data_IF_640141509387
#
_entry.id   IF_640141509387
#
_cell.length_a   1.000
_cell.length_b   1.000
_cell.length_c   1.000
_cell.angle_alpha   90.00
_cell.angle_beta   90.00
_cell.angle_gamma   90.00
#
_symmetry.space_group_name_H-M   'P 1'
#
loop_
_entity.id
_entity.type
_entity.pdbx_description
1 polymer ?
#
# COMPACT_ATOMS: atom_id res chain seq x y z
N UNK A 1 8.80 32.29 19.77
CA UNK A 1 7.39 32.04 20.23
C UNK A 1 6.55 32.02 19.06
N UNK A 2 6.05 31.99 18.69
CA UNK A 2 4.75 31.91 17.86
C UNK A 2 3.63 32.62 18.79
N UNK A 3 3.27 33.60 18.34
CA UNK A 3 2.10 34.17 18.41
C UNK A 3 0.93 34.05 18.76
N UNK A 4 0.33 32.70 19.73
CA UNK A 4 -1.11 32.03 19.32
C UNK A 4 -2.14 32.75 19.96
N UNK A 5 -2.20 33.84 20.86
CA UNK A 5 -2.85 34.65 21.35
C UNK A 5 -4.13 34.67 20.62
N UNK A 6 -4.55 34.75 19.85
CA UNK A 6 -5.75 34.68 19.23
C UNK A 6 -6.76 33.32 18.61
N UNK A 7 -5.96 32.28 18.86
CA UNK A 7 -6.08 30.89 18.62
C UNK A 7 -7.21 30.31 19.68
N UNK A 8 -8.40 29.78 19.72
CA UNK A 8 -9.45 29.28 20.76
C UNK A 8 -9.37 27.55 20.64
N UNK A 9 -9.31 27.23 21.69
CA UNK A 9 -9.34 25.64 21.62
C UNK A 9 -10.52 25.02 22.26
N UNK A 10 -11.53 24.04 22.26
CA UNK A 10 -12.18 23.54 23.00
C UNK A 10 -11.81 22.36 23.59
N UNK A 11 -12.01 22.53 24.66
CA UNK A 11 -11.46 20.65 25.62
C UNK A 11 -12.84 20.07 25.84
N UNK A 12 -12.89 18.83 25.35
CA UNK A 12 -14.40 17.97 25.97
C UNK A 12 -14.00 17.09 26.32
N UNK A 13 -14.26 16.63 27.26
CA UNK A 13 -13.77 15.51 28.57
C UNK A 13 -14.69 15.40 29.82
N UNK A 14 -15.18 13.76 30.22
CA UNK A 14 -15.85 13.81 30.79
C UNK A 14 -14.90 13.83 32.28
N UNK A 15 -13.72 13.41 32.35
CA UNK A 15 -12.42 13.20 33.23
C UNK A 15 -12.34 14.67 33.90
N UNK A 16 -12.27 15.09 34.71
CA UNK A 16 -12.06 16.27 35.69
C UNK A 16 -10.35 16.61 35.59
N UNK A 17 -9.99 15.38 35.58
CA UNK A 17 -8.05 15.38 35.77
C UNK A 17 -7.70 15.69 34.64
N UNK A 18 -8.58 15.07 32.85
CA UNK A 18 -7.50 14.77 32.18
C UNK A 18 -8.10 16.78 31.56
N UNK A 19 -9.39 16.92 32.05
CA UNK A 19 -9.36 18.59 31.24
C UNK A 19 -8.10 19.18 31.82
N UNK A 20 -7.62 18.95 33.52
CA UNK A 20 -6.50 19.68 33.77
C UNK A 20 -5.47 19.84 33.15
N UNK A 21 -4.99 18.30 33.07
CA UNK A 21 -3.50 17.74 32.20
C UNK A 21 -3.63 18.42 30.93
N UNK A 22 -4.33 18.07 30.11
CA UNK A 22 -5.01 19.00 28.79
C UNK A 22 -4.61 20.29 28.63
N UNK A 23 -5.20 21.17 29.35
CA UNK A 23 -5.22 22.69 29.81
C UNK A 23 -3.51 23.33 30.46
N UNK A 24 -3.27 22.58 31.51
CA UNK A 24 -2.02 22.95 31.47
C UNK A 24 -1.02 22.31 30.18
N UNK A 25 -1.08 21.74 29.53
CA UNK A 25 0.17 20.66 28.21
C UNK A 25 -0.23 22.26 27.49
N UNK A 26 -1.26 22.93 27.05
CA UNK A 26 -1.40 23.68 26.21
C UNK A 26 -1.33 25.14 26.29
N UNK A 27 -1.52 25.45 27.49
CA UNK A 27 -1.64 26.71 28.53
C UNK A 27 0.35 27.00 27.91
N UNK A 28 0.93 26.27 28.00
CA UNK A 28 2.24 26.37 27.66
C UNK A 28 1.80 27.29 26.00
N UNK A 29 1.56 26.47 25.56
CA UNK A 29 1.57 27.08 23.68
C UNK A 29 0.64 28.41 23.94
N UNK A 30 0.43 28.85 23.93
CA UNK A 30 -0.68 30.80 24.13
C UNK A 30 -1.20 30.69 23.48
N UNK A 31 -2.56 29.46 23.73
CA UNK A 31 -3.79 29.02 23.15
C UNK A 31 -4.79 29.83 24.18
N UNK A 32 -5.84 30.17 23.85
CA UNK A 32 -7.32 30.34 24.40
C UNK A 32 -7.69 29.39 24.85
N UNK A 33 -8.19 28.80 26.25
CA UNK A 33 -9.09 27.15 25.93
C UNK A 33 -9.78 27.17 27.05
N UNK A 34 -11.06 27.10 26.59
CA UNK A 34 -12.23 26.19 27.15
C UNK A 34 -12.16 24.99 27.43
N UNK A 35 -13.54 24.56 27.74
CA UNK A 35 -13.47 23.36 28.69
C UNK A 35 -15.14 23.04 28.66
N UNK A 36 -15.13 21.62 28.59
CA UNK A 36 -16.87 21.64 29.04
C UNK A 36 -16.95 20.36 29.11
N UNK A 37 -18.05 19.91 29.89
CA UNK A 37 -17.30 18.46 30.65
C UNK A 37 -18.67 17.27 30.05
N UNK A 38 -19.02 17.76 29.19
CA UNK A 38 -19.91 16.58 28.39
C UNK A 38 -19.98 17.45 26.58
N UNK A 39 -20.55 16.95 25.77
CA UNK A 39 -20.95 17.11 24.20
C UNK A 39 -22.03 17.88 24.34
N UNK A 40 -23.50 17.99 24.62
CA UNK A 40 -24.14 19.41 25.36
C UNK A 40 -23.42 20.13 25.25
N UNK A 41 -22.71 20.37 26.74
CA UNK A 41 -22.42 21.84 26.35
C UNK A 41 -20.93 22.70 26.06
N UNK A 42 -20.90 21.27 25.60
CA UNK A 42 -19.54 21.92 23.92
C UNK A 42 -20.40 22.45 22.71
N UNK A 43 -21.35 22.08 22.81
CA UNK A 43 -22.52 22.28 21.59
C UNK A 43 -22.99 23.61 21.65
N UNK A 44 -23.56 23.69 23.03
CA UNK A 44 -23.39 25.09 23.60
C UNK A 44 -22.77 26.24 24.03
N UNK A 45 -21.49 26.26 23.82
CA UNK A 45 -20.24 27.17 23.43
C UNK A 45 -20.12 27.21 22.15
N UNK A 46 -20.18 26.32 21.36
CA UNK A 46 -19.68 26.58 19.89
C UNK A 46 -21.04 27.16 19.31
N UNK A 47 -22.11 27.17 20.08
CA UNK A 47 -23.30 28.56 19.09
C UNK A 47 -23.05 29.93 19.95
N UNK A 48 -22.34 29.69 20.96
CA UNK A 48 -22.24 31.22 21.68
C UNK A 48 -20.81 31.84 21.20
N UNK A 49 -20.08 31.09 20.62
CA UNK A 49 -18.37 31.61 20.19
C UNK A 49 -18.09 30.72 19.23
N UNK A 50 -17.01 31.47 18.45
CA UNK A 50 -16.12 30.35 17.40
C UNK A 50 -14.90 29.83 18.34
N UNK A 51 -14.54 29.12 18.19
CA UNK A 51 -13.44 27.73 18.56
C UNK A 51 -13.05 27.54 16.70
N UNK A 52 -11.93 27.44 16.81
CA UNK A 52 -10.47 27.04 16.02
C UNK A 52 -10.62 25.75 16.04
N UNK A 53 -10.14 25.06 17.59
CA UNK A 53 -10.17 23.40 17.36
C UNK A 53 -10.94 22.87 18.45
N UNK A 54 -11.70 22.20 18.41
CA UNK A 54 -12.08 21.40 19.21
C UNK A 54 -11.39 19.83 19.67
N UNK A 55 -11.00 19.31 20.69
CA UNK A 55 -10.58 18.53 21.53
C UNK A 55 -11.80 17.46 22.19
N UNK A 56 -11.78 16.42 21.68
CA UNK A 56 -13.00 15.54 22.56
C UNK A 56 -13.12 14.55 22.73
N UNK A 57 -13.31 13.74 23.80
CA UNK A 57 -13.44 12.11 24.02
C UNK A 57 -14.45 11.58 23.46
N UNK A 58 -14.23 10.19 23.14
CA UNK A 58 -14.83 9.71 22.41
C UNK A 58 -15.92 9.22 23.32
N UNK A 59 -16.01 8.75 24.58
CA UNK A 59 -16.84 8.33 25.35
C UNK A 59 -17.13 9.01 26.18
N UNK A 60 -18.19 10.13 26.08
CA UNK A 60 -18.33 11.12 27.14
C UNK A 60 -20.35 10.86 27.34
N UNK A 61 -20.78 11.17 28.85
CA UNK A 61 -22.11 11.23 29.11
C UNK A 61 -22.67 11.69 28.16
N UNK A 62 -24.23 12.09 27.98
CA UNK A 62 -25.42 12.53 26.92
C UNK A 62 -25.23 11.99 25.77
N UNK A 63 -24.16 12.85 25.15
CA UNK A 63 -23.31 12.80 23.91
C UNK A 63 -22.05 12.36 23.07
N UNK A 64 -21.32 11.62 22.58
CA UNK A 64 -20.56 10.82 22.31
C UNK A 64 -19.17 11.73 21.48
N UNK A 65 -18.61 11.72 21.48
CA UNK A 65 -17.13 12.71 20.76
C UNK A 65 -17.13 12.50 19.12
N UNK A 66 -18.01 11.29 19.23
CA UNK A 66 -18.46 11.01 17.42
C UNK A 66 -19.62 11.70 17.11
N UNK A 67 -20.51 11.78 17.73
CA UNK A 67 -21.89 12.71 17.67
C UNK A 67 -21.24 14.11 17.47
N UNK A 68 -20.64 14.27 18.72
CA UNK A 68 -20.53 15.93 18.84
C UNK A 68 -19.53 16.61 17.26
N UNK A 69 -18.55 15.40 17.08
CA UNK A 69 -17.73 15.88 15.76
C UNK A 69 -18.83 16.13 14.71
N UNK A 70 -19.84 15.56 14.66
CA UNK A 70 -20.95 15.59 13.05
C UNK A 70 -21.21 16.62 13.50
N UNK A 71 -21.65 16.91 14.29
CA UNK A 71 -22.69 18.49 14.63
C UNK A 71 -21.68 19.65 14.67
N UNK A 72 -19.97 20.09 14.97
CA UNK A 72 -19.46 20.47 14.99
C UNK A 72 -19.01 20.63 13.56
N UNK A 73 -19.27 19.36 12.66
CA UNK A 73 -19.16 19.50 11.18
C UNK A 73 -20.04 20.09 10.44
N UNK A 74 -21.49 20.25 10.74
CA UNK A 74 -22.70 21.03 10.04
C UNK A 74 -22.79 22.18 11.19
N UNK A 75 -22.12 22.77 11.75
CA UNK A 75 -22.44 24.16 12.21
C UNK A 75 -20.98 24.94 11.99
N UNK A 76 -20.04 24.35 11.74
CA UNK A 76 -18.79 25.16 11.33
C UNK A 76 -17.52 23.88 10.72
N UNK A 77 -17.72 23.54 9.58
CA UNK A 77 -16.97 22.67 8.93
C UNK A 77 -15.20 23.45 8.64
N UNK A 78 -14.95 24.46 9.03
CA UNK A 78 -13.63 24.72 9.07
C UNK A 78 -13.12 24.30 10.57
N UNK A 79 -13.65 24.08 11.27
CA UNK A 79 -13.55 23.85 13.09
C UNK A 79 -12.47 22.71 13.21
N UNK A 80 -11.76 22.46 13.32
CA UNK A 80 -10.78 21.26 13.49
C UNK A 80 -11.09 20.67 14.25
N UNK A 81 -10.91 19.16 14.09
CA UNK A 81 -11.77 18.15 15.73
C UNK A 81 -10.96 17.04 16.02
N UNK A 82 -10.11 17.13 17.06
CA UNK A 82 -9.53 16.01 17.57
C UNK A 82 -9.76 15.16 18.15
N UNK A 83 -9.61 13.78 18.32
CA UNK A 83 -10.53 12.55 18.94
C UNK A 83 -9.90 11.79 19.95
N UNK A 84 -10.36 11.84 20.76
CA UNK A 84 -9.55 11.07 22.02
C UNK A 84 -9.85 10.15 22.12
N UNK A 85 -9.17 8.61 23.00
CA UNK A 85 -9.93 7.38 23.51
C UNK A 85 -8.90 6.67 23.81
N UNK A 86 -9.34 5.62 24.69
CA UNK A 86 -9.03 5.23 25.44
C UNK A 86 -8.94 3.43 24.84
N UNK A 87 -9.60 3.25 24.06
CA UNK A 87 -9.91 2.23 23.40
C UNK A 87 -9.19 2.01 21.59
N UNK A 88 -8.44 1.14 21.44
CA UNK A 88 -7.58 1.18 20.12
C UNK A 88 -8.66 0.43 18.90
N UNK A 89 -9.88 0.38 19.27
CA UNK A 89 -10.69 -0.24 18.41
C UNK A 89 -10.75 0.34 16.88
N UNK A 90 -10.40 -0.69 15.75
CA UNK A 90 -10.11 -0.07 14.56
C UNK A 90 -10.90 0.84 13.64
N UNK A 91 -12.04 0.25 13.92
CA UNK A 91 -13.38 0.26 13.03
C UNK A 91 -14.06 1.53 13.72
N UNK A 92 -14.08 2.26 15.12
CA UNK A 92 -14.21 3.54 15.36
C UNK A 92 -13.33 4.65 15.15
N UNK A 93 -11.88 4.56 15.04
CA UNK A 93 -10.54 5.59 14.22
C UNK A 93 -11.28 5.97 13.08
N UNK A 94 -11.38 4.21 12.37
CA UNK A 94 -11.67 4.90 10.84
C UNK A 94 -13.30 5.59 10.62
N UNK A 95 -14.41 4.92 11.52
CA UNK A 95 -15.58 6.18 10.81
C UNK A 95 -15.59 7.52 11.86
N UNK A 96 -14.35 7.67 12.79
CA UNK A 96 -14.59 8.75 13.47
C UNK A 96 -13.33 10.44 12.03
N UNK A 97 -12.50 9.55 11.41
CA UNK A 97 -12.15 10.08 10.42
C UNK A 97 -12.80 10.34 9.22
N UNK A 98 -13.68 9.32 8.94
CA UNK A 98 -14.89 9.59 7.89
C UNK A 98 -15.72 10.50 8.13
N UNK A 99 -16.08 10.96 9.66
CA UNK A 99 -16.97 11.55 10.27
C UNK A 99 -16.18 13.41 9.88
N UNK A 100 -14.98 12.88 9.32
CA UNK A 100 -14.82 14.35 8.90
C UNK A 100 -13.55 15.27 10.75
N UNK A 101 -12.97 14.02 11.15
CA UNK A 101 -11.91 14.63 12.46
C UNK A 101 -10.87 14.87 11.70
N UNK A 102 -10.03 15.86 12.30
CA UNK A 102 -8.28 16.22 11.75
C UNK A 102 -7.55 14.99 12.45
N UNK A 103 -7.86 14.64 12.99
CA UNK A 103 -7.18 13.48 13.78
C UNK A 103 -7.65 13.02 15.44
N UNK A 104 -6.62 11.82 15.80
CA UNK A 104 -7.13 11.07 16.57
C UNK A 104 -5.81 10.44 17.68
N UNK A 105 -6.64 10.72 18.73
CA UNK A 105 -5.50 10.24 19.82
C UNK A 105 -5.57 9.15 21.01
N UNK A 106 -4.94 8.65 21.01
CA UNK A 106 -5.13 6.77 21.62
C UNK A 106 -4.60 7.36 23.02
N UNK A 107 -5.27 7.29 24.38
CA UNK A 107 -5.02 7.30 25.55
C UNK A 107 -4.07 6.02 26.17
N UNK A 108 -3.06 6.11 26.45
CA UNK A 108 -2.58 7.31 27.17
C UNK A 108 -1.42 7.56 25.90
N UNK A 109 -1.06 9.31 25.63
CA UNK A 109 -0.34 10.19 25.37
C UNK A 109 0.35 11.20 25.60
N UNK A 110 1.37 11.57 25.32
CA UNK A 110 2.46 12.32 26.30
C UNK A 110 2.10 13.94 25.80
N UNK A 111 2.45 14.78 26.20
CA UNK A 111 2.27 16.24 25.79
C UNK A 111 2.91 16.72 24.77
N UNK A 112 3.78 16.07 24.69
CA UNK A 112 4.72 16.29 23.27
C UNK A 112 3.53 15.45 21.93
N UNK A 113 3.17 14.78 22.36
CA UNK A 113 1.92 14.06 21.18
C UNK A 113 0.61 14.72 21.23
N UNK A 114 0.51 15.41 21.92
CA UNK A 114 -0.57 16.61 21.84
C UNK A 114 -0.68 17.70 21.10
N UNK A 115 0.91 18.25 21.61
CA UNK A 115 1.29 19.81 21.20
C UNK A 115 1.31 19.78 19.47
N UNK A 116 2.10 18.74 19.47
CA UNK A 116 2.44 18.06 17.60
C UNK A 116 0.93 18.24 16.70
N UNK A 117 -0.07 17.09 17.12
CA UNK A 117 -1.34 17.19 16.93
C UNK A 117 -1.82 18.65 17.21
N UNK A 118 -2.35 19.48 17.89
CA UNK A 118 -2.67 20.87 18.02
C UNK A 118 -1.81 21.78 17.24
N UNK A 119 -0.78 21.56 16.68
CA UNK A 119 0.03 22.40 16.07
C UNK A 119 0.34 21.87 14.48
N UNK A 120 -0.19 20.66 13.83
CA UNK A 120 -0.75 20.17 13.26
C UNK A 120 -2.41 20.76 12.66
N UNK A 121 -3.70 20.75 13.44
CA UNK A 121 -4.25 21.19 13.30
C UNK A 121 -4.57 22.82 12.82
N UNK A 122 -3.20 23.86 13.85
CA UNK A 122 -3.75 25.18 13.03
C UNK A 122 -2.71 25.36 11.51
N UNK A 123 -1.63 24.17 11.26
CA UNK A 123 -0.72 24.42 10.47
C UNK A 123 -2.16 24.02 8.77
N UNK A 124 -2.61 23.26 9.10
CA UNK A 124 -3.92 22.38 7.96
C UNK A 124 -4.92 23.89 7.85
N UNK A 125 -5.09 24.83 8.85
CA UNK A 125 -6.55 25.49 8.87
C UNK A 125 -5.65 27.11 8.11
N UNK A 126 -4.19 27.61 8.43
CA UNK A 126 -3.46 28.52 8.00
C UNK A 126 -3.88 28.26 6.45
N UNK A 127 -3.31 27.23 5.96
CA UNK A 127 -3.67 26.92 4.34
C UNK A 127 -4.97 26.62 3.68
N UNK A 128 -5.87 27.14 4.55
CA UNK A 128 -7.33 27.10 3.94
C UNK A 128 -7.83 28.67 4.47
N UNK A 129 -7.37 29.46 4.16
CA UNK A 129 -7.72 30.82 3.66
C UNK A 129 -7.77 30.83 2.41
N UNK A 130 -8.81 31.57 1.56
CA UNK A 130 -9.62 30.97 0.49
C UNK A 130 -8.96 31.87 -0.56
N UNK A 131 -8.17 30.54 -1.43
CA UNK A 131 -8.24 30.82 -3.14
C UNK A 131 -9.15 30.83 -3.47
N UNK A 132 -10.48 32.23 -3.64
CA UNK A 132 -11.33 32.16 -4.85
C UNK A 132 -11.07 33.45 -5.87
N UNK A 133 -10.00 32.94 -6.50
CA UNK A 133 -10.43 33.49 -8.05
C UNK A 133 -9.08 32.55 -8.91
N UNK A 134 -9.65 31.86 -9.47
CA UNK A 134 -9.04 31.08 -10.84
C UNK A 134 -9.78 29.25 -10.69
N UNK A 135 -10.98 29.46 -11.06
CA UNK A 135 -10.99 28.61 -12.72
C UNK A 135 -10.26 29.77 -13.77
N UNK A 136 -9.02 29.31 -14.01
CA UNK A 136 -8.34 28.64 -15.15
C UNK A 136 -7.29 27.63 -14.75
N UNK A 137 -7.44 26.75 -15.74
CA UNK A 137 -6.05 26.09 -15.87
C UNK A 137 -5.04 25.88 -15.11
N UNK A 138 -4.93 24.43 -14.05
CA UNK A 138 -3.59 24.54 -13.44
C UNK A 138 -2.62 24.49 -14.37
N UNK A 139 -1.76 24.74 -13.93
CA UNK A 139 -0.15 24.48 -14.96
C UNK A 139 0.32 23.54 -13.99
N UNK A 140 0.39 22.58 -15.09
CA UNK A 140 1.23 20.41 -14.68
C UNK A 140 2.40 21.50 -13.89
N UNK A 141 2.53 21.49 -13.13
CA UNK A 141 3.91 21.27 -12.25
C UNK A 141 4.12 19.37 -13.44
N UNK A 142 5.40 19.64 -13.87
CA UNK A 142 6.30 18.95 -14.71
C UNK A 142 6.48 17.51 -14.01
N UNK A 143 5.50 17.02 -13.52
CA UNK A 143 5.68 15.97 -13.23
C UNK A 143 6.70 15.38 -14.96
N UNK A 144 7.31 14.39 -14.79
CA UNK A 144 7.72 13.81 -15.77
C UNK A 144 6.55 13.02 -16.26
N UNK A 145 6.05 13.56 -17.43
CA UNK A 145 5.01 12.67 -18.29
C UNK A 145 5.15 11.16 -18.33
N UNK A 146 6.02 10.44 -17.47
CA UNK A 146 5.95 8.98 -18.07
C UNK A 146 5.84 8.31 -17.09
N UNK A 147 5.58 8.63 -16.03
CA UNK A 147 4.98 8.01 -14.34
C UNK A 147 3.71 8.18 -14.04
N UNK A 148 2.62 8.50 -14.62
CA UNK A 148 1.25 8.70 -14.27
C UNK A 148 0.50 7.62 -14.21
N UNK A 149 -0.21 7.24 -12.83
CA UNK A 149 -1.16 6.15 -12.31
C UNK A 149 -2.10 6.40 -13.47
N UNK A 150 -2.20 5.44 -14.71
CA UNK A 150 -3.29 5.71 -15.30
C UNK A 150 -5.02 4.40 -14.66
N UNK A 151 -5.67 4.67 -15.05
CA UNK A 151 -7.06 4.26 -14.34
C UNK A 151 -8.67 4.41 -14.88
N UNK A 152 -9.42 3.65 -15.02
CA UNK A 152 -10.73 3.96 -15.33
C UNK A 152 -11.50 2.93 -13.90
N UNK A 153 -10.90 2.23 -13.32
CA UNK A 153 -11.45 1.45 -12.21
C UNK A 153 -11.75 2.49 -11.18
N UNK A 154 -13.14 2.03 -10.61
CA UNK A 154 -13.18 2.64 -9.53
C UNK A 154 -12.75 2.61 -7.77
N UNK A 155 -11.92 1.23 -7.93
CA UNK A 155 -11.93 0.83 -6.63
C UNK A 155 -10.09 1.15 -6.70
N UNK A 156 -9.68 1.19 -8.03
CA UNK A 156 -8.19 2.34 -8.12
C UNK A 156 -8.35 3.61 -7.81
N UNK A 157 -9.44 4.17 -8.22
CA UNK A 157 -9.63 5.95 -7.70
C UNK A 157 -9.93 6.21 -6.83
N UNK A 158 -10.60 5.16 -5.70
CA UNK A 158 -10.64 5.30 -4.19
C UNK A 158 -9.51 5.21 -3.71
N UNK A 159 -8.62 3.92 -4.05
CA UNK A 159 -7.24 3.93 -3.65
C UNK A 159 -6.32 5.03 -3.80
N UNK A 160 -6.28 5.87 -5.01
CA UNK A 160 -5.50 7.52 -4.71
C UNK A 160 -5.98 8.12 -4.00
N UNK A 161 -7.70 8.04 -4.10
CA UNK A 161 -7.99 9.30 -2.79
C UNK A 161 -7.48 9.01 -1.43
N UNK A 162 -7.27 7.61 -0.73
CA UNK A 162 -6.76 7.18 0.43
C UNK A 162 -5.13 7.06 0.22
N UNK A 163 -4.69 7.36 -0.71
CA UNK A 163 -2.91 7.62 -0.61
C UNK A 163 -2.99 8.83 -0.62
N UNK A 164 -3.63 9.66 -1.25
CA UNK A 164 -3.43 11.33 -1.08
C UNK A 164 -3.68 11.54 0.50
N UNK A 165 -4.68 10.85 1.68
CA UNK A 165 -5.14 11.04 2.61
C UNK A 165 -3.27 10.93 3.63
N UNK A 166 -3.38 9.67 3.36
CA UNK A 166 -2.20 9.13 4.04
C UNK A 166 -0.71 9.79 3.37
N UNK A 167 -0.29 10.31 3.11
CA UNK A 167 0.52 11.13 2.03
C UNK A 167 0.95 12.29 3.08
N UNK A 168 -0.01 13.10 3.86
CA UNK A 168 0.29 14.08 5.02
C UNK A 168 0.77 13.26 6.18
N UNK A 169 0.62 11.31 6.02
CA UNK A 169 1.38 11.27 7.41
C UNK A 169 2.87 10.96 7.18
N UNK A 170 3.61 10.87 8.17
CA UNK A 170 5.04 10.08 8.37
C UNK A 170 4.86 8.86 8.60
N UNK A 171 3.84 8.43 9.01
CA UNK A 171 3.52 6.76 9.25
C UNK A 171 4.31 6.07 7.80
N UNK A 172 4.61 4.94 8.38
CA UNK A 172 5.07 3.42 7.36
C UNK A 172 3.86 3.23 6.47
N UNK A 173 3.73 2.85 5.44
CA UNK A 173 2.93 2.76 4.28
C UNK A 173 3.49 1.20 3.73
N UNK A 174 2.54 0.11 3.70
CA UNK A 174 2.96 -1.34 3.65
C UNK A 174 2.11 -1.45 1.98
N UNK A 175 2.93 -1.67 1.10
CA UNK A 175 2.46 -2.15 -0.17
C UNK A 175 2.59 -3.27 -0.61
N UNK A 176 1.24 -4.18 -1.07
CA UNK A 176 0.91 -5.43 -1.12
C UNK A 176 0.53 -5.90 -2.62
N UNK A 177 0.66 -6.44 -3.31
CA UNK A 177 0.07 -7.03 -4.76
C UNK A 177 1.26 -7.62 -5.79
N UNK A 178 0.46 -7.85 -6.47
CA UNK A 178 1.13 -8.56 -7.56
C UNK A 178 2.82 -8.04 -8.04
N UNK A 179 3.64 -9.32 -8.64
CA UNK A 179 4.27 -8.72 -9.25
C UNK A 179 4.16 -8.01 -10.69
N UNK A 180 4.29 -6.73 -11.26
CA UNK A 180 3.76 -5.90 -12.28
C UNK A 180 2.15 -5.16 -12.04
N UNK A 181 2.16 -5.32 -10.74
CA UNK A 181 0.66 -4.06 -10.46
C UNK A 181 1.11 -3.15 -10.26
N UNK A 182 2.14 -2.74 -10.08
CA UNK A 182 2.75 -1.81 -10.01
C UNK A 182 2.76 -0.79 -8.67
N UNK A 183 3.59 -1.39 -7.49
CA UNK A 183 3.46 -0.80 -6.17
C UNK A 183 4.34 -0.04 -6.69
N UNK A 184 5.51 0.33 -7.05
CA UNK A 184 6.84 1.29 -6.99
C UNK A 184 5.74 2.15 -7.76
N UNK A 185 5.07 3.06 -8.70
CA UNK A 185 4.37 4.15 -9.26
C UNK A 185 3.51 4.19 -7.86
N UNK A 186 3.13 3.72 -6.66
CA UNK A 186 2.27 3.77 -5.63
C UNK A 186 3.02 4.64 -4.57
N UNK A 187 4.23 4.22 -4.49
CA UNK A 187 5.06 4.50 -3.69
C UNK A 187 5.96 5.94 -3.98
N UNK A 188 5.80 6.14 -5.27
CA UNK A 188 6.27 7.46 -5.89
C UNK A 188 5.25 8.47 -5.57
N UNK A 189 4.01 7.71 -5.99
CA UNK A 189 2.95 8.87 -5.83
C UNK A 189 2.54 9.04 -4.17
N UNK A 190 2.71 8.24 -3.53
CA UNK A 190 2.32 8.94 -1.98
C UNK A 190 3.51 10.01 -1.73
N UNK A 191 4.85 9.73 -2.24
CA UNK A 191 6.23 10.80 -1.59
C UNK A 191 5.59 11.79 -2.53
N UNK A 192 4.75 11.62 -3.97
CA UNK A 192 4.75 13.07 -4.67
C UNK A 192 3.46 13.86 -4.07
N UNK A 193 2.38 12.92 -3.09
CA UNK A 193 1.53 14.13 -2.64
C UNK A 193 2.17 14.21 -0.66
N UNK A 194 3.14 13.76 -0.75
CA UNK A 194 3.88 14.07 0.86
C UNK A 194 4.30 15.50 0.76
N UNK A 195 4.09 15.77 2.34
CA UNK A 195 5.14 16.94 2.73
C UNK A 195 6.77 16.80 2.36
N UNK A 196 7.43 15.58 1.80
CA UNK A 196 8.68 15.40 1.55
C UNK A 196 8.82 15.50 0.01
N UNK A 197 7.67 16.04 -0.66
CA UNK A 197 7.63 15.90 -2.26
C UNK A 197 8.93 16.58 -3.02
N UNK A 198 9.42 17.72 -2.71
CA UNK A 198 10.24 18.75 -2.58
C UNK A 198 12.00 17.44 -2.60
N UNK A 199 11.68 16.44 -1.97
CA UNK A 199 13.23 16.02 -1.82
C UNK A 199 13.41 14.63 -2.10
N UNK A 200 14.34 14.52 -2.63
CA UNK A 200 14.44 13.44 -3.17
C UNK A 200 14.02 11.92 -3.17
N UNK A 201 13.93 11.33 -3.97
CA UNK A 201 13.07 10.15 -3.45
C UNK A 201 14.03 8.80 -3.56
N UNK A 202 14.29 7.94 -2.91
CA UNK A 202 15.06 6.75 -2.67
C UNK A 202 14.30 5.63 -3.37
N UNK A 203 15.10 4.44 -3.58
CA UNK A 203 14.21 3.01 -4.03
C UNK A 203 15.50 2.39 -3.23
N UNK A 204 15.82 1.15 -2.74
CA UNK A 204 16.40 -0.04 -3.33
C UNK A 204 15.78 -0.89 -3.32
N UNK A 205 15.82 -2.41 -4.18
CA UNK A 205 15.20 -3.57 -4.22
C UNK A 205 16.00 -4.67 -3.10
N UNK A 206 15.13 -5.19 -2.34
CA UNK A 206 16.00 -5.76 -1.53
C UNK A 206 16.14 -7.07 -2.18
N UNK A 207 15.63 -7.81 -3.17
CA UNK A 207 15.66 -8.58 -4.28
C UNK A 207 16.67 -8.60 -5.48
N UNK A 208 17.25 -7.40 -5.39
CA UNK A 208 18.22 -7.43 -6.52
C UNK A 208 19.69 -7.44 -6.35
N UNK A 209 19.94 -7.19 -4.84
CA UNK A 209 21.12 -7.44 -4.28
C UNK A 209 21.59 -8.86 -3.54
N UNK A 210 23.06 -9.41 -3.99
CA UNK A 210 23.45 -10.03 -2.80
C UNK A 210 23.00 -9.06 -1.23
N UNK A 211 23.20 -10.08 -0.12
CA UNK A 211 23.48 -10.04 1.28
C UNK A 211 23.82 -8.91 1.74
N UNK A 212 25.49 -9.13 1.67
CA UNK A 212 26.07 -8.28 2.11
C UNK A 212 26.68 -6.54 1.50
N UNK A 213 25.72 -6.47 0.07
CA UNK A 213 26.04 -5.34 -1.08
C UNK A 213 24.62 -4.75 -0.44
N UNK A 214 23.62 -5.56 -0.29
CA UNK A 214 22.37 -4.92 0.54
C UNK A 214 22.81 -3.99 1.65
N UNK A 215 23.11 -5.10 2.65
CA UNK A 215 23.89 -4.24 3.75
C UNK A 215 24.43 -3.29 3.79
N UNK A 216 25.30 -2.85 3.00
CA UNK A 216 26.04 -1.77 2.12
C UNK A 216 25.27 -0.83 2.14
N UNK A 217 24.41 -1.22 1.25
CA UNK A 217 23.59 -0.03 0.23
C UNK A 217 22.71 0.56 1.34
N UNK A 218 22.23 -0.09 2.32
CA UNK A 218 21.21 0.35 2.65
C UNK A 218 21.66 1.35 3.93
N UNK A 219 22.87 0.66 4.65
CA UNK A 219 23.27 1.30 5.92
C UNK A 219 24.55 2.02 5.85
N UNK A 220 25.40 1.60 4.58
CA UNK A 220 26.36 2.31 4.67
C UNK A 220 27.51 1.52 5.52
N UNK A 221 29.19 2.25 5.37
CA UNK A 221 29.98 1.44 5.86
C UNK A 221 31.12 2.35 6.39
N UNK A 222 32.03 2.15 7.00
CA UNK A 222 33.00 2.83 7.97
C UNK A 222 34.12 2.14 6.81
N UNK A 223 35.54 2.87 6.78
CA UNK A 223 36.70 2.62 6.18
C UNK A 223 37.02 1.45 7.28
N UNK A 224 37.80 0.38 6.29
CA UNK A 224 38.13 -0.83 6.36
C UNK A 224 36.96 -2.22 7.40
N UNK A 225 35.62 -1.73 7.15
CA UNK A 225 34.60 -2.53 7.81
C UNK A 225 34.50 -3.81 7.20
N UNK A 226 35.51 -4.24 5.96
CA UNK A 226 35.56 -5.23 5.32
C UNK A 226 36.38 -5.36 4.33
N UNK A 227 36.82 -6.46 4.09
CA UNK A 227 38.22 -6.49 2.70
C UNK A 227 37.44 -6.07 1.52
N UNK A 228 38.40 -4.87 1.36
CA UNK A 228 37.42 -3.91 0.05
C UNK A 228 36.99 -2.89 1.01
N UNK A 229 36.73 -2.40 1.29
CA UNK A 229 36.35 -1.53 2.27
C UNK A 229 37.29 0.05 2.26
N UNK A 230 37.68 0.20 1.06
CA UNK A 230 38.40 1.21 0.87
C UNK A 230 38.69 2.55 0.99
N UNK A 231 37.32 2.98 1.80
CA UNK A 231 36.56 4.59 1.78
C UNK A 231 35.64 4.36 2.20
N UNK A 232 35.09 5.24 3.22
CA UNK A 232 33.63 5.12 3.77
C UNK A 232 32.85 5.54 2.30
N UNK A 233 31.25 5.26 2.65
CA UNK A 233 30.46 4.84 2.04
C UNK A 233 28.82 5.29 3.13
N UNK A 234 28.26 6.33 2.42
CA UNK A 234 26.97 7.00 2.45
C UNK A 234 25.85 5.27 2.48
N UNK A 235 24.97 4.98 3.58
CA UNK A 235 23.98 3.94 2.99
C UNK A 235 22.79 4.85 2.73
N UNK A 236 21.92 4.09 1.97
CA UNK A 236 20.20 4.71 1.29
C UNK A 236 19.55 5.39 2.43
N UNK A 237 19.85 5.30 3.59
CA UNK A 237 19.03 5.78 4.89
C UNK A 237 19.58 6.76 5.18
N UNK A 238 21.33 7.36 5.26
CA UNK A 238 21.48 8.28 5.48
C UNK A 238 20.96 9.75 4.03
N UNK A 239 21.44 9.01 3.34
CA UNK A 239 20.78 10.14 2.05
C UNK A 239 19.35 9.90 1.86
N UNK A 240 18.66 9.39 2.38
CA UNK A 240 17.31 9.92 2.66
C UNK A 240 16.84 10.60 3.53
N UNK A 241 17.66 10.77 4.62
CA UNK A 241 17.51 11.85 5.62
C UNK A 241 16.72 12.95 5.16
N UNK A 242 15.36 13.39 5.90
CA UNK A 242 14.20 14.29 5.59
C UNK A 242 13.85 13.82 4.21
N UNK A 243 14.00 12.35 3.91
CA UNK A 243 12.87 12.11 2.63
C UNK A 243 12.10 10.53 2.41
N UNK A 244 12.16 10.29 1.52
CA UNK A 244 10.81 8.97 1.41
C UNK A 244 11.92 7.83 1.04
N UNK A 245 12.36 6.74 1.38
CA UNK A 245 13.14 5.66 1.13
C UNK A 245 11.91 4.08 0.45
N UNK A 246 11.56 3.79 -0.43
CA UNK A 246 11.03 2.85 -0.36
C UNK A 246 12.31 1.72 -0.73
N UNK A 247 11.86 0.41 0.11
CA UNK A 247 11.97 -1.14 0.38
C UNK A 247 11.32 -1.50 -0.10
N UNK A 248 11.75 -1.82 -1.81
CA UNK A 248 10.86 -3.17 -2.86
C UNK A 248 11.09 -4.48 -2.29
N UNK A 249 10.43 -4.90 -2.63
CA UNK A 249 9.84 -6.55 -1.98
C UNK A 249 11.05 -7.13 -0.80
N UNK A 250 10.32 -6.25 0.14
CA UNK A 250 10.89 -6.47 1.59
C UNK A 250 11.14 -7.84 1.85
N UNK A 251 10.18 -8.51 1.44
CA UNK A 251 10.07 -9.98 1.68
C UNK A 251 10.82 -10.77 1.65
N UNK A 252 12.16 -10.48 0.99
CA UNK A 252 13.23 -11.32 0.22
C UNK A 252 14.22 -10.41 0.79
N UNK A 253 14.04 -9.83 2.28
CA UNK A 253 15.74 -9.53 3.49
C UNK A 253 15.85 -11.11 3.90
N UNK A 254 16.85 -11.01 4.22
CA UNK A 254 17.17 -11.47 5.16
C UNK A 254 17.20 -11.65 6.76
N UNK A 255 16.83 -12.64 7.42
CA UNK A 255 16.73 -12.23 8.85
C UNK A 255 17.40 -11.05 9.50
N UNK A 256 18.90 -11.42 9.71
CA UNK A 256 19.67 -10.77 10.24
C UNK A 256 19.50 -8.78 9.62
N UNK A 257 19.23 -9.10 8.57
CA UNK A 257 19.28 -7.51 8.09
C UNK A 257 17.48 -6.91 8.35
N UNK A 258 16.58 -7.93 8.24
CA UNK A 258 15.57 -7.22 9.10
C UNK A 258 15.48 -7.19 10.57
N UNK A 259 16.54 -7.67 11.06
CA UNK A 259 16.24 -6.79 12.82
C UNK A 259 17.69 -5.25 12.70
N UNK A 260 18.56 -5.62 11.79
CA UNK A 260 18.88 -4.22 11.56
C UNK A 260 18.09 -3.41 11.45
N UNK A 261 17.22 -3.09 10.21
CA UNK A 261 15.89 -2.51 10.16
C UNK A 261 15.30 -2.11 10.70
N UNK A 262 14.58 -3.14 11.71
CA UNK A 262 13.64 -3.00 13.08
C UNK A 262 14.41 -2.04 13.85
N UNK A 263 15.55 -2.01 13.76
CA UNK A 263 16.32 -0.73 15.10
C UNK A 263 16.27 0.31 14.39
N UNK A 264 16.34 0.55 13.06
CA UNK A 264 16.52 2.26 12.33
C UNK A 264 15.21 2.60 12.25
N UNK A 265 13.62 1.25 12.41
CA UNK A 265 12.23 2.29 12.20
C UNK A 265 11.79 2.56 13.64
N UNK A 266 12.88 1.88 14.82
CA UNK A 266 12.13 2.16 16.30
C UNK A 266 13.17 3.32 16.86
N UNK A 267 14.51 2.90 16.26
CA UNK A 267 15.29 4.33 17.11
C UNK A 267 15.71 5.61 16.41
N UNK A 268 14.83 5.71 15.14
CA UNK A 268 15.40 6.20 13.79
C UNK A 268 17.12 6.88 13.59
N UNK A 269 17.56 5.67 14.11
CA UNK A 269 18.96 6.33 14.06
C UNK A 269 19.93 4.51 12.80
N UNK A 270 21.08 4.78 12.48
CA UNK A 270 21.79 3.83 11.33
C UNK A 270 23.04 3.56 11.87
N UNK A 271 22.96 2.42 12.12
CA UNK A 271 24.50 1.93 12.51
C UNK A 271 25.50 1.64 10.85
N UNK A 272 26.12 2.07 11.06
CA UNK A 272 27.09 1.91 9.82
C UNK A 272 27.86 0.23 9.98
N UNK A 273 28.24 -0.26 9.46
CA UNK A 273 28.84 -1.51 9.11
C UNK A 273 30.19 -1.00 9.14
N UNK A 274 30.84 -1.59 10.42
CA UNK A 274 32.01 -1.20 11.25
C UNK A 274 31.98 0.26 11.79
N UNK A 275 30.74 0.78 11.80
CA UNK A 275 30.60 2.22 12.47
C UNK A 275 30.66 1.88 14.01
N UNK A 276 31.23 2.66 15.02
CA UNK A 276 31.52 3.33 16.69
C UNK A 276 30.14 3.53 16.92
N UNK A 277 29.70 4.55 16.14
CA UNK A 277 28.59 5.44 17.02
C UNK A 277 27.21 5.44 15.48
N UNK A 278 26.25 5.85 16.29
CA UNK A 278 25.05 5.59 16.07
C UNK A 278 24.40 7.03 14.83
N UNK A 279 24.01 7.33 13.80
CA UNK A 279 23.62 8.14 13.20
C UNK A 279 22.22 8.40 13.18
N UNK A 280 21.50 9.53 13.55
CA UNK A 280 19.90 10.17 13.48
C UNK A 280 19.79 10.34 12.06
N UNK A 281 18.63 9.30 12.15
CA UNK A 281 17.59 9.84 10.64
C UNK A 281 16.35 9.85 10.84
N UNK A 282 15.88 10.88 9.70
CA UNK A 282 14.72 10.96 9.87
C UNK A 282 13.89 10.31 8.47
N UNK A 283 13.97 9.49 8.25
CA UNK A 283 13.05 8.84 7.07
C UNK A 283 11.70 8.45 7.29
N UNK A 284 10.76 8.90 6.00
CA UNK A 284 9.78 8.35 6.04
C UNK A 284 9.75 6.76 4.55
N UNK A 285 9.38 5.76 5.18
CA UNK A 285 9.52 4.34 5.03
C UNK A 285 8.34 3.87 4.12
N UNK A 286 8.63 3.86 2.83
CA UNK A 286 7.45 2.94 1.96
C UNK A 286 8.17 1.45 2.02
N UNK A 287 7.06 0.47 2.52
CA UNK A 287 7.83 -0.89 2.07
C UNK A 287 6.57 -1.82 0.92
N UNK A 288 7.15 -2.31 -0.56
CA UNK A 288 6.44 -3.00 -1.19
C UNK A 288 7.17 -4.47 -1.37
N UNK A 289 5.52 -5.72 -1.02
CA UNK A 289 5.76 -6.76 -1.55
C UNK A 289 4.85 -7.06 -2.39
N UNK A 290 5.31 -8.10 -3.16
CA UNK A 290 4.48 -9.41 -3.81
C UNK A 290 4.55 -10.47 -3.20
N UNK A 291 4.61 -10.91 -2.16
CA UNK A 291 4.34 -12.41 -0.93
C UNK A 291 3.53 -12.06 -0.06
N UNK A 292 2.78 -12.66 0.69
CA UNK A 292 2.00 -13.27 1.51
C UNK A 292 3.10 -13.32 2.90
N UNK A 293 3.29 -11.67 3.66
CA UNK A 293 4.29 -11.85 4.37
C UNK A 293 3.85 -12.56 5.82
N UNK A 294 2.69 -12.53 5.73
CA UNK A 294 1.75 -13.76 7.05
C UNK A 294 2.38 -14.97 7.04
N UNK A 295 2.66 -15.63 5.88
CA UNK A 295 2.95 -16.55 5.57
C UNK A 295 4.24 -16.91 5.88
N UNK A 296 4.95 -15.71 5.40
CA UNK A 296 6.75 -15.93 5.67
C UNK A 296 6.87 -15.55 7.21
N UNK A 297 6.00 -15.09 7.62
CA UNK A 297 6.09 -14.94 9.49
C UNK A 297 5.51 -16.40 10.28
N UNK A 298 4.83 -17.36 9.79
CA UNK A 298 4.58 -18.79 9.88
C UNK A 298 5.74 -19.19 9.86
N UNK A 299 6.47 -19.33 8.52
CA UNK A 299 7.72 -19.72 8.10
C UNK A 299 8.67 -19.74 8.84
N UNK A 300 9.06 -18.28 10.18
CA UNK A 300 10.24 -17.74 10.39
C UNK A 300 10.63 -17.40 9.34
N UNK A 301 10.49 -17.07 8.33
CA UNK A 301 11.77 -16.29 7.49
C UNK A 301 11.15 -14.22 6.99
N UNK A 302 10.59 -14.07 8.01
CA UNK A 302 10.19 -12.85 7.89
C UNK A 302 9.74 -12.08 9.79
N UNK A 303 10.61 -11.54 10.19
CA UNK A 303 9.96 -11.63 11.62
C UNK A 303 8.91 -11.00 11.71
N UNK A 304 8.40 -11.07 12.62
CA UNK A 304 6.69 -11.02 13.02
C UNK A 304 7.02 -9.37 13.90
N UNK A 305 7.64 -9.12 14.83
CA UNK A 305 7.74 -7.75 15.17
C UNK A 305 8.14 -6.89 13.96
N UNK A 306 8.75 -6.41 12.86
CA UNK A 306 9.20 -6.37 11.99
C UNK A 306 7.93 -5.77 11.14
N UNK A 307 7.11 -6.78 10.59
CA UNK A 307 6.09 -7.63 9.93
C UNK A 307 4.96 -6.06 10.77
N UNK A 308 4.83 -5.87 12.36
CA UNK A 308 3.78 -5.37 12.51
C UNK A 308 4.43 -3.63 12.68
N UNK A 309 5.78 -3.36 12.74
CA UNK A 309 6.09 -1.68 12.28
C UNK A 309 6.22 -1.62 11.09
N UNK A 310 6.47 -2.63 9.67
CA UNK A 310 5.86 -1.94 8.96
C UNK A 310 4.67 -2.04 8.40
N UNK A 311 3.53 -2.96 8.85
CA UNK A 311 2.09 -3.20 8.53
C UNK A 311 1.29 -1.77 9.33
N UNK A 312 1.63 -0.28 9.02
CA UNK A 312 0.98 0.76 10.03
C UNK A 312 -0.24 0.74 9.22
N UNK A 313 0.24 1.41 7.64
CA UNK A 313 -0.69 1.72 6.83
C UNK A 313 -0.54 0.61 5.78
N UNK A 314 -1.64 -0.63 5.42
CA UNK A 314 -1.83 -1.72 4.25
C UNK A 314 -2.02 -0.85 3.21
N UNK A 315 -1.61 -1.10 1.74
CA UNK A 315 -2.57 -0.75 0.91
C UNK A 315 -2.15 -1.57 -0.42
N UNK A 316 -3.06 -2.70 -0.33
CA UNK A 316 -3.57 -3.76 -1.44
C UNK A 316 -3.72 -2.91 -2.92
N UNK A 317 -3.12 -3.40 -3.99
CA UNK A 317 -2.80 -3.14 -5.03
C UNK A 317 -3.83 -4.44 -5.56
N UNK A 318 -4.96 -4.33 -6.64
CA UNK A 318 -5.62 -5.33 -7.33
C UNK A 318 -5.30 -5.71 -8.54
N UNK A 319 -4.77 -6.75 -8.60
CA UNK A 319 -4.09 -7.26 -9.88
C UNK A 319 -5.18 -6.98 -10.88
N UNK A 320 -4.47 -6.82 -12.21
CA UNK A 320 -5.12 -6.76 -13.36
C UNK A 320 -6.58 -7.28 -13.89
N UNK A 321 -6.20 -8.72 -13.66
CA UNK A 321 -7.81 -9.48 -13.78
C UNK A 321 -8.62 -8.70 -13.25
N UNK A 322 -8.74 -8.05 -12.16
CA UNK A 322 -9.24 -7.65 -10.86
C UNK A 322 -10.20 -6.57 -11.33
N UNK A 323 -9.60 -5.90 -12.38
CA UNK A 323 -9.95 -4.11 -12.36
C UNK A 323 -9.80 -4.37 -14.18
N UNK A 324 -10.66 -4.96 -15.37
CA UNK A 324 -10.91 -5.36 -16.01
C UNK A 324 -10.86 -3.55 -17.16
N UNK A 325 -11.23 -3.00 -16.15
CA UNK A 325 -11.58 -1.72 -17.35
C UNK A 325 -10.51 -1.03 -17.44
N UNK A 326 -9.23 -0.97 -16.61
CA UNK A 326 -8.07 -0.56 -16.59
C UNK A 326 -7.67 -0.97 -18.06
N UNK A 327 -7.55 -1.89 -18.63
CA UNK A 327 -7.15 -2.99 -19.25
C UNK A 327 -7.14 -1.88 -21.09
N UNK A 328 -8.40 -1.46 -21.50
CA UNK A 328 -8.31 -0.92 -22.39
C UNK A 328 -7.73 0.86 -22.35
N UNK A 329 -7.79 1.51 -21.52
CA UNK A 329 -6.80 2.96 -21.07
C UNK A 329 -5.61 2.44 -20.65
N UNK A 330 -5.22 1.70 -20.45
CA UNK A 330 -3.78 1.35 -20.30
C UNK A 330 -3.05 0.51 -21.66
N UNK A 331 -3.52 0.09 -22.37
CA UNK A 331 -3.09 -0.16 -23.49
C UNK A 331 -3.09 0.58 -24.71
N UNK A 332 -3.89 1.58 -24.70
CA UNK A 332 -4.18 2.67 -24.95
C UNK A 332 -3.22 3.64 -25.01
N UNK A 333 -2.46 3.79 -24.02
CA UNK A 333 -1.36 4.98 -23.16
C UNK A 333 -0.18 4.09 -23.36
N UNK A 334 0.07 3.06 -23.64
CA UNK A 334 1.48 1.94 -23.76
C UNK A 334 1.21 2.35 -25.52
N UNK A 335 0.41 1.99 -25.71
CA UNK A 335 0.35 2.56 -27.46
C UNK A 335 0.67 3.81 -27.76
N UNK A 336 0.47 5.04 -27.36
CA UNK A 336 0.68 6.23 -27.41
C UNK A 336 2.43 6.40 -26.86
N UNK A 337 2.93 5.92 -26.25
CA UNK A 337 3.92 5.89 -25.17
C UNK A 337 5.21 5.65 -26.69
N UNK A 338 4.73 4.06 -26.47
CA UNK A 338 5.61 2.99 -27.51
C UNK A 338 5.80 3.26 -29.54
N UNK A 339 4.61 4.26 -29.30
CA UNK A 339 4.54 5.03 -31.02
C UNK A 339 5.55 6.06 -30.88
N UNK A 340 5.69 7.07 -30.03
CA UNK A 340 6.46 8.16 -29.92
C UNK A 340 7.41 7.88 -30.20
N UNK A 341 8.26 6.60 -28.78
CA UNK A 341 9.69 5.99 -28.47
C UNK A 341 10.31 5.46 -30.01
N UNK A 342 9.40 5.06 -30.73
CA UNK A 342 9.26 4.10 -31.96
C UNK A 342 9.72 4.46 -33.34
N UNK A 343 9.04 6.02 -33.37
CA UNK A 343 8.53 6.91 -34.45
C UNK A 343 7.51 6.11 -35.68
N UNK A 344 6.60 5.49 -34.78
CA UNK A 344 5.86 4.55 -35.06
C UNK A 344 4.70 5.68 -35.30
N UNK A 345 3.31 5.65 -36.25
CA UNK A 345 1.50 5.82 -36.27
C UNK A 345 0.98 5.29 -36.32
N UNK A 346 0.76 4.33 -35.06
CA UNK A 346 -0.50 3.82 -35.14
C UNK A 346 -1.30 4.24 -34.68
N UNK A 347 -3.25 4.17 -35.25
CA UNK A 347 -3.87 5.31 -35.15
C UNK A 347 -4.72 4.81 -33.77
N UNK A 348 -5.03 3.22 -33.53
CA UNK A 348 -6.00 2.85 -32.97
C UNK A 348 -5.52 1.01 -32.70
N UNK A 349 -6.21 0.55 -31.65
CA UNK A 349 -6.48 -0.74 -31.65
C UNK A 349 -7.61 -0.91 -31.87
N UNK A 350 -7.62 -2.65 -32.91
CA UNK A 350 -9.17 -3.45 -33.33
C UNK A 350 -9.54 -3.85 -31.98
N UNK A 351 -11.34 -3.72 -32.24
CA UNK A 351 -12.40 -3.78 -31.28
C UNK A 351 -11.86 -5.53 -30.75
N UNK A 352 -11.31 -6.41 -31.81
CA UNK A 352 -11.61 -7.47 -31.37
C UNK A 352 -9.73 -7.75 -30.92
N UNK A 353 -9.34 -7.16 -30.65
CA UNK A 353 -7.83 -6.99 -30.28
C UNK A 353 -8.09 -6.67 -28.59
N UNK A 354 -8.62 -5.70 -28.12
CA UNK A 354 -9.16 -5.26 -26.86
C UNK A 354 -9.97 -6.75 -26.75
N UNK A 355 -11.13 -7.09 -26.74
CA UNK A 355 -12.04 -8.06 -26.53
C UNK A 355 -10.58 -9.57 -25.63
N UNK A 356 -9.73 -9.95 -26.60
CA UNK A 356 -8.97 -10.89 -26.93
C UNK A 356 -8.21 -9.96 -24.89
N UNK A 357 -7.58 -9.34 -25.21
CA UNK A 357 -6.72 -8.43 -24.02
C UNK A 357 -7.80 -8.41 -22.84
N UNK A 358 -8.84 -8.26 -23.21
CA UNK A 358 -10.23 -8.39 -21.79
C UNK A 358 -10.18 -9.56 -21.55
N UNK A 359 -9.85 -10.86 -22.09
CA UNK A 359 -10.31 -11.88 -21.76
C UNK A 359 -8.71 -13.15 -21.14
N UNK A 360 -7.96 -12.11 -21.09
CA UNK A 360 -6.67 -12.97 -20.94
C UNK A 360 -6.18 -12.62 -18.98
N UNK A 361 -5.37 -13.27 -18.73
CA UNK A 361 -5.45 -13.52 -17.07
C UNK A 361 -4.89 -12.21 -16.33
N UNK A 362 -3.92 -12.06 -17.16
CA UNK A 362 -2.62 -11.32 -17.13
C UNK A 362 -1.78 -11.69 -15.71
N UNK A 363 -1.19 -13.21 -16.29
CA UNK A 363 -0.03 -13.46 -14.51
C UNK A 363 1.04 -12.50 -14.17
N UNK A 364 1.35 -11.66 -14.97
CA UNK A 364 2.40 -10.43 -15.26
C UNK A 364 2.25 -9.52 -15.40
N UNK A 365 0.63 -8.89 -14.77
CA UNK A 365 -0.46 -7.65 -14.76
C UNK A 365 -0.09 -6.89 -15.89
N UNK A 366 0.25 -5.32 -15.56
CA UNK A 366 0.45 -4.33 -16.00
C UNK A 366 1.72 -4.27 -16.90
N UNK A 367 2.78 -4.77 -16.04
CA UNK A 367 4.00 -4.99 -17.08
C UNK A 367 3.81 -6.32 -18.40
N UNK A 368 3.40 -7.23 -17.77
CA UNK A 368 2.88 -8.25 -18.88
C UNK A 368 2.49 -7.44 -20.30
N UNK A 369 1.35 -6.48 -19.52
CA UNK A 369 0.35 -5.50 -20.95
C UNK A 369 1.30 -4.46 -20.89
N UNK A 370 2.10 -4.04 -21.44
CA UNK A 370 2.94 -2.82 -21.25
C UNK A 370 3.92 -4.02 -22.34
N UNK A 371 4.48 -4.96 -22.10
CA UNK A 371 5.50 -5.76 -22.83
C UNK A 371 5.07 -6.42 -24.28
N UNK A 372 3.45 -6.54 -24.19
CA UNK A 372 3.36 -7.26 -25.08
C UNK A 372 2.64 -6.29 -25.98
N UNK A 373 2.28 -5.69 -25.43
CA UNK A 373 1.70 -4.26 -26.18
C UNK A 373 2.84 -3.51 -26.81
N UNK A 374 4.00 -3.31 -26.19
CA UNK A 374 5.52 -2.97 -27.05
C UNK A 374 5.96 -3.46 -28.01
N UNK A 375 5.56 -5.16 -27.96
CA UNK A 375 5.70 -5.93 -29.15
C UNK A 375 5.46 -5.78 -30.49
N UNK A 376 3.84 -5.90 -29.91
CA UNK A 376 2.68 -5.26 -31.30
C UNK A 376 2.87 -3.84 -31.70
N UNK A 377 3.54 -3.01 -31.38
CA UNK A 377 3.71 -1.90 -31.69
C UNK A 377 5.15 -2.20 -32.90
N UNK A 378 6.18 -3.16 -32.20
CA UNK A 378 7.26 -3.24 -33.25
C UNK A 378 7.25 -4.00 -34.49
N UNK A 379 5.85 -4.78 -34.03
CA UNK A 379 5.60 -6.20 -35.45
C UNK A 379 4.76 -5.62 -36.10
N UNK A 380 3.76 -4.17 -35.76
CA UNK A 380 2.84 -4.35 -36.44
C UNK A 380 3.46 -3.47 -37.76
N UNK A 381 2.74 -3.47 -39.17
CA UNK A 381 3.02 -2.48 -40.21
C UNK A 381 1.87 -2.02 -40.66
N UNK A 382 0.55 -1.75 -39.94
CA UNK A 382 -0.60 -1.11 -40.34
C UNK A 382 -0.82 0.18 -39.08
N UNK A 383 -1.82 1.22 -39.34
CA UNK A 383 -1.99 1.67 -38.69
C UNK A 383 -3.08 1.57 -37.51
N UNK A 384 -3.21 0.15 -37.23
CA UNK A 384 -4.31 -0.80 -36.37
C UNK A 384 -3.54 -1.73 -35.78
N UNK A 385 -3.63 -1.56 -34.50
CA UNK A 385 -3.23 -3.21 -34.03
C UNK A 385 -3.76 -4.02 -34.01
N UNK A 386 -3.99 -5.10 -34.44
CA UNK A 386 -4.99 -6.52 -34.96
C UNK A 386 -3.90 -7.50 -33.78
N UNK A 387 -5.45 -8.96 -33.69
CA UNK A 387 -5.06 -9.57 -33.14
C UNK A 387 -3.73 -10.73 -33.22
N UNK A 388 -3.32 -10.56 -34.79
CA UNK A 388 -2.09 -11.65 -35.22
C UNK A 388 -1.41 -10.64 -34.65
N UNK A 389 -0.66 -9.91 -34.33
CA UNK A 389 0.23 -8.54 -33.74
C UNK A 389 0.34 -9.00 -32.26
N UNK A 390 -0.71 -9.49 -31.35
CA UNK A 390 -0.69 -9.78 -30.39
C UNK A 390 -0.03 -11.12 -30.10
N UNK A 391 1.45 -10.98 -29.79
CA UNK A 391 2.53 -12.32 -29.35
C UNK A 391 1.93 -12.80 -27.70
N UNK A 392 0.68 -13.16 -27.66
CA UNK A 392 0.27 -13.55 -26.56
C UNK A 392 0.47 -15.25 -26.08
N UNK A 393 1.02 -15.40 -25.13
CA UNK A 393 1.16 -17.12 -24.79
C UNK A 393 -0.40 -17.96 -24.67
N UNK A 394 -0.64 -19.00 -25.60
CA UNK A 394 -2.01 -19.33 -25.94
C UNK A 394 -2.48 -20.27 -24.35
N UNK A 395 -1.52 -20.78 -24.00
CA UNK A 395 -1.33 -21.80 -22.98
C UNK A 395 -1.69 -21.14 -21.42
N UNK A 396 -1.33 -19.50 -21.20
CA UNK A 396 -2.06 -18.89 -20.20
C UNK A 396 -3.11 -18.18 -20.12
N UNK A 397 -4.04 -18.08 -21.51
CA UNK A 397 -5.23 -17.77 -21.83
C UNK A 397 -6.58 -19.17 -21.94
N UNK A 398 -5.73 -19.79 -22.18
CA UNK A 398 -7.16 -20.93 -21.61
C UNK A 398 -6.94 -21.56 -20.24
N UNK A 399 -6.34 -22.02 -19.59
CA UNK A 399 -6.97 -22.22 -18.03
C UNK A 399 -8.25 -21.99 -17.23
N UNK A 400 -8.93 -22.39 -18.28
CA UNK A 400 -10.78 -22.63 -17.82
C UNK A 400 -10.30 -24.14 -17.31
N UNK A 401 -10.00 -24.62 -16.32
CA UNK A 401 -10.76 -25.61 -15.62
C UNK A 401 -11.10 -26.95 -16.55
N UNK A 402 -10.26 -27.59 -16.97
CA UNK A 402 -10.66 -28.74 -17.99
C UNK A 402 -10.84 -29.78 -16.50
N UNK A 403 -10.07 -29.69 -15.49
CA UNK A 403 -9.85 -30.08 -14.43
C UNK A 403 -11.10 -29.80 -13.37
N UNK A 404 -11.71 -29.14 -13.41
CA UNK A 404 -12.70 -28.80 -12.60
C UNK A 404 -14.31 -29.00 -13.01
N UNK A 405 -14.00 -28.91 -14.52
CA UNK A 405 -15.36 -29.48 -14.90
C UNK A 405 -15.62 -31.03 -15.56
N UNK A 406 -14.66 -31.52 -15.29
CA UNK A 406 -14.45 -32.92 -15.56
C UNK A 406 -14.81 -33.65 -14.56
N UNK A 407 -14.06 -33.32 -13.37
CA UNK A 407 -14.79 -33.84 -11.77
C UNK A 407 -16.28 -33.06 -11.35
N UNK A 408 -16.46 -32.01 -11.72
CA UNK A 408 -18.24 -31.90 -11.47
C UNK A 408 -19.16 -32.41 -12.33
N UNK A 409 -18.71 -33.10 -13.57
CA UNK A 409 -19.64 -34.07 -14.09
C UNK A 409 -19.93 -35.64 -13.88
N UNK A 410 -18.42 -35.84 -12.82
CA UNK A 410 -18.49 -37.42 -12.71
C UNK A 410 -19.99 -37.69 -11.58
N UNK A 411 -21.01 -38.18 -11.88
CA UNK A 411 -22.08 -38.89 -11.43
C UNK A 411 -22.33 -40.27 -11.05
N UNK A 412 -21.36 -40.58 -10.08
CA UNK A 412 -20.99 -42.20 -10.15
C UNK A 412 -20.23 -42.38 -9.04
N UNK A 413 -20.21 -43.28 -8.06
CA UNK A 413 -19.79 -43.96 -6.73
C UNK A 413 -18.16 -43.80 -7.03
N UNK A 414 -17.50 -43.60 -5.59
CA UNK A 414 -15.69 -43.15 -5.71
C UNK A 414 -15.53 -44.79 -6.36
N UNK A 415 -15.85 -45.53 -6.28
CA UNK A 415 -15.56 -47.04 -7.00
C UNK A 415 -15.81 -46.95 -8.44
N UNK A 416 -16.74 -46.62 -9.18
CA UNK A 416 -16.43 -45.74 -10.69
C UNK A 416 -15.41 -44.79 -11.23
N UNK A 417 -15.31 -43.46 -10.26
CA UNK A 417 -14.05 -42.48 -10.27
C UNK A 417 -12.71 -43.49 -10.42
N UNK A 418 -12.48 -44.25 -9.70
CA UNK A 418 -11.79 -45.19 -9.31
C UNK A 418 -11.27 -46.27 -10.86
N UNK A 419 -11.99 -46.74 -10.81
CA UNK A 419 -11.89 -47.64 -12.07
C UNK A 419 -11.47 -46.66 -13.47
N UNK A 420 -12.90 -45.74 -13.96
CA UNK A 420 -12.28 -45.11 -14.76
C UNK A 420 -10.71 -44.43 -15.01
N UNK A 421 -10.40 -43.55 -13.73
CA UNK A 421 -9.07 -43.17 -13.34
C UNK A 421 -8.11 -44.04 -14.05
N UNK A 422 -8.10 -45.87 -13.50
CA UNK A 422 -7.13 -47.04 -13.60
C UNK A 422 -7.06 -46.78 -15.12
N UNK A 423 -8.53 -47.10 -16.31
CA UNK A 423 -8.61 -47.39 -17.34
C UNK A 423 -7.71 -46.65 -18.04
N UNK A 424 -8.44 -45.36 -17.43
CA UNK A 424 -7.65 -43.96 -18.68
C UNK A 424 -6.17 -44.19 -18.07
N UNK A 425 -6.04 -43.80 -17.29
CA UNK A 425 -4.33 -44.14 -16.94
C UNK A 425 -3.62 -45.20 -17.69
N UNK A 426 -4.36 -46.44 -17.85
CA UNK A 426 -3.86 -47.48 -18.78
C UNK A 426 -3.94 -47.33 -20.52
N UNK A 427 -4.73 -46.47 -20.62
CA UNK A 427 -4.99 -46.16 -22.29
C UNK A 427 -3.88 -45.01 -22.61
N UNK A 428 -3.28 -44.15 -21.73
CA UNK A 428 -2.42 -42.78 -21.62
C UNK A 428 -0.92 -43.67 -21.66
N UNK A 429 -0.89 -45.18 -20.87
CA UNK A 429 0.76 -45.73 -21.40
C UNK A 429 0.16 -46.63 -22.16
N UNK A 430 -0.43 -47.05 -23.10
CA UNK A 430 -0.28 -48.04 -23.82
C UNK A 430 -0.50 -49.46 -23.07
N UNK A 431 -1.26 -49.65 -22.11
CA UNK A 431 -1.44 -51.11 -21.32
C UNK A 431 -0.34 -51.35 -20.32
N UNK A 432 0.88 -50.22 -20.26
CA UNK A 432 2.17 -50.67 -18.89
C UNK A 432 1.74 -50.20 -17.57
N UNK A 433 1.51 -51.78 -17.34
CA UNK A 433 1.06 -51.65 -15.80
C UNK A 433 1.97 -51.22 -14.78
N UNK A 434 3.33 -50.76 -14.94
CA UNK A 434 4.32 -50.58 -14.04
C UNK A 434 4.09 -49.26 -14.07
N UNK A 435 4.17 -48.59 -15.49
CA UNK A 435 3.88 -46.97 -15.66
C UNK A 435 2.69 -46.42 -15.67
N UNK A 436 1.39 -47.48 -15.30
CA UNK A 436 0.44 -46.58 -14.73
C UNK A 436 0.21 -46.91 -13.20
N UNK A 437 0.74 -47.86 -12.79
CA UNK A 437 0.93 -48.01 -10.97
C UNK A 437 1.94 -46.99 -10.56
N UNK A 438 3.07 -45.85 -11.46
CA UNK A 438 3.77 -45.19 -10.88
C UNK A 438 2.92 -43.98 -10.93
N UNK A 439 2.39 -43.67 -12.04
CA UNK A 439 1.72 -42.54 -12.55
C UNK A 439 0.66 -41.92 -11.39
N UNK A 440 -0.33 -43.26 -10.68
CA UNK A 440 -1.45 -42.77 -10.12
C UNK A 440 -0.75 -43.45 -8.80
N UNK A 441 0.50 -43.20 -8.45
CA UNK A 441 1.36 -43.61 -6.79
C UNK A 441 0.67 -44.31 -6.00
N UNK A 442 0.35 -45.71 -6.73
CA UNK A 442 -0.29 -46.58 -6.30
C UNK A 442 1.11 -48.33 -6.26
N UNK A 443 0.91 -49.14 -5.56
CA UNK A 443 1.84 -50.37 -6.11
C UNK A 443 1.04 -50.94 -7.20
N UNK A 444 2.29 -51.71 -7.89
CA UNK A 444 1.88 -52.57 -8.78
C UNK A 444 0.99 -53.94 -8.53
N UNK A 445 1.23 -54.19 -6.85
CA UNK A 445 0.32 -55.13 -6.70
C UNK A 445 -1.51 -54.60 -6.37
N UNK A 446 -1.18 -53.54 -5.70
CA UNK A 446 -2.45 -52.54 -5.46
C UNK A 446 -3.38 -52.60 -6.96
N UNK A 447 -2.43 -52.01 -8.33
CA UNK A 447 -3.41 -51.92 -9.44
C UNK A 447 -3.35 -53.51 -9.70
N UNK A 448 -2.97 -54.48 -9.89
CA UNK A 448 -3.16 -55.67 -10.41
C UNK A 448 -4.45 -56.58 -9.91
N UNK A 449 -4.70 -56.27 -8.39
CA UNK A 449 -5.96 -56.38 -7.48
C UNK A 449 -6.82 -55.85 -8.27
N UNK A 450 -7.05 -54.36 -7.94
CA UNK A 450 -8.08 -53.81 -8.56
C UNK A 450 -8.44 -53.82 -9.68
N UNK A 451 -7.71 -54.51 -10.93
CA UNK A 451 -7.70 -55.02 -12.41
C UNK A 451 -8.49 -56.12 -12.20
N UNK A 452 -8.57 -56.52 -11.58
CA UNK A 452 -8.84 -58.03 -11.44
C UNK A 452 -10.36 -58.08 -10.48
N UNK A 453 -10.64 -57.09 -9.60
CA UNK A 453 -11.36 -56.81 -9.40
C UNK A 453 -12.61 -55.84 -10.40
N UNK A 454 -11.93 -55.61 -10.82
CA UNK A 454 -13.27 -54.51 -12.34
C UNK A 454 -13.33 -55.18 -13.47
N UNK A 455 -12.65 -56.77 -13.51
CA UNK A 455 -13.54 -57.87 -14.72
C UNK A 455 -14.43 -58.49 -13.86
#
# INVERSE_FOLDING_TARGET
MKDNSGRRILIVDDESEMRIALNTALKRGGYQLDSAENGQEALRKLEGAAFDLVITDVRMPRMTGLELLRAVKEISPRTGVIVMTAYGDIDNAVETMKAGAFDYLLKPFSAEVLDSAVSRAFMSQAERLPAQAATAEQPSRPATAERRIVTANKEMQKLLEFVEKVAYSKSTVLIIGETGTGKELFARYIHQCSLRSERPFHAVNCAALPEGLLETEMFGHEKGAFTGATSRKEGKFELAHKSTLLLDEIAEMSPPLQAKLLRVLQEHEVDKVGGREPIPVDVRVVAATNCDIRKKVQNKEFREDLFYRLNVIPLKVPPLRERKEDIPVLADYFLKRHCKENDKNIASIAGETLNILGKYRWPGNVRELENIVERAVLLCHGNTLLPSDLFMDEEAAFTETKDAQTLAKFRGTIYDMEKELIFQTLDEVHGNKTKAAELLGISIRTLRNKLNEYQ
#
